data_IF_785857607012
#
_entry.id   IF_785857607012
#
_cell.length_a   1.000
_cell.length_b   1.000
_cell.length_c   1.000
_cell.angle_alpha   90.00
_cell.angle_beta   90.00
_cell.angle_gamma   90.00
#
_symmetry.space_group_name_H-M   'P 1'
#
loop_
_entity.id
_entity.type
_entity.pdbx_description
1 polymer ?
#
# COMPACT_ATOMS: atom_id res chain seq x y z
N UNK A 1 -6.01 -10.43 -10.55
CA UNK A 1 -5.78 -9.50 -10.43
C UNK A 1 -6.61 -7.91 -10.46
N UNK A 2 -7.20 -7.56 -10.28
CA UNK A 2 -7.84 -6.42 -10.99
C UNK A 2 -6.74 -5.30 -11.01
N UNK A 3 -6.63 -3.83 -11.49
CA UNK A 3 -5.44 -2.81 -11.65
C UNK A 3 -5.34 -2.56 -10.21
N UNK A 4 -6.40 -2.27 -9.66
CA UNK A 4 -6.31 -1.69 -8.61
C UNK A 4 -5.28 -2.54 -6.99
N UNK A 5 -5.60 -4.01 -7.26
CA UNK A 5 -4.77 -5.17 -6.74
C UNK A 5 -3.06 -5.04 -7.23
N UNK A 6 -2.94 -5.25 -8.72
CA UNK A 6 -1.43 -4.82 -9.23
C UNK A 6 -0.94 -3.34 -8.65
N UNK A 7 -1.64 -2.42 -8.39
CA UNK A 7 -0.88 -1.48 -7.99
C UNK A 7 -0.75 -1.39 -6.71
N UNK A 8 -1.76 -1.43 -5.84
CA UNK A 8 -1.26 -1.60 -4.20
C UNK A 8 -0.19 -2.87 -4.31
N UNK A 9 -0.27 -3.93 -4.83
CA UNK A 9 0.69 -4.35 -4.84
C UNK A 9 2.44 -4.23 -4.95
N UNK A 10 2.19 -3.13 -6.10
CA UNK A 10 3.67 -2.05 -6.38
C UNK A 10 3.82 -1.20 -5.41
N UNK A 11 3.06 -0.72 -4.45
CA UNK A 11 3.37 0.36 -3.20
C UNK A 11 3.32 -0.62 -2.02
N UNK A 12 2.97 -1.41 -1.72
CA UNK A 12 3.37 -2.52 -0.82
C UNK A 12 5.10 -2.86 -1.21
N UNK A 13 5.19 -3.20 -2.40
CA UNK A 13 6.71 -4.00 -2.55
C UNK A 13 7.51 -2.75 -2.08
N UNK A 14 7.33 -1.42 -2.67
CA UNK A 14 7.93 -0.44 -2.47
C UNK A 14 8.37 0.07 -1.21
N UNK A 15 7.05 -0.17 -0.56
CA UNK A 15 7.25 0.49 1.10
C UNK A 15 8.12 -0.71 2.03
N UNK A 16 7.57 -2.08 1.43
CA UNK A 16 7.98 -3.20 2.49
C UNK A 16 10.00 -2.82 2.44
N UNK A 17 10.59 -2.68 1.26
CA UNK A 17 11.70 -2.47 0.79
C UNK A 17 12.37 -1.01 1.67
N UNK A 18 11.35 -0.38 1.65
CA UNK A 18 11.65 0.55 2.63
C UNK A 18 12.11 0.58 4.55
N UNK A 19 12.05 -0.31 5.00
CA UNK A 19 12.20 -1.03 6.44
C UNK A 19 12.46 -2.43 6.16
N UNK A 20 13.86 -2.32 7.04
CA UNK A 20 14.72 -3.20 7.27
C UNK A 20 13.54 -4.78 8.06
N UNK A 21 12.57 -4.33 9.14
CA UNK A 21 11.65 -5.23 9.69
C UNK A 21 10.35 -4.85 9.23
N UNK A 22 9.98 -5.83 8.65
CA UNK A 22 7.89 -5.39 8.35
C UNK A 22 7.31 -6.39 9.39
N UNK A 23 6.79 -5.94 9.89
CA UNK A 23 5.76 -6.71 11.19
C UNK A 23 4.19 -6.45 10.75
N UNK A 24 3.93 -5.50 9.12
CA UNK A 24 2.33 -5.51 9.04
C UNK A 24 1.90 -6.96 8.36
N UNK A 25 2.57 -8.27 8.09
CA UNK A 25 2.15 -9.37 7.86
C UNK A 25 1.75 -9.24 6.07
N UNK A 26 1.06 -9.74 5.54
CA UNK A 26 0.67 -9.77 4.11
C UNK A 26 -0.50 -9.15 3.55
N UNK A 27 -0.70 -8.46 2.37
CA UNK A 27 -2.34 -7.96 2.21
C UNK A 27 -3.36 -8.63 2.18
N UNK A 28 -3.99 -8.12 3.22
CA UNK A 28 -5.69 -9.08 3.67
C UNK A 28 -6.74 -8.22 2.96
N UNK A 29 -6.75 -6.60 2.23
CA UNK A 29 -7.33 -6.49 1.60
C UNK A 29 -7.26 -4.77 1.12
N UNK A 30 -7.57 -4.33 0.20
CA UNK A 30 -7.25 -3.64 -0.47
C UNK A 30 -8.30 -2.58 -1.20
N UNK A 31 -8.57 -1.11 -0.86
CA UNK A 31 -9.56 -0.42 -1.53
C UNK A 31 -9.56 1.26 -1.44
N UNK A 32 -9.84 1.68 -2.52
CA UNK A 32 -9.77 3.40 -2.57
C UNK A 32 -10.36 4.00 -1.55
N UNK A 33 -9.99 5.43 -0.98
CA UNK A 33 -10.93 5.82 -0.18
C UNK A 33 -11.12 7.12 -0.82
N UNK A 34 -12.11 7.89 -0.16
CA UNK A 34 -12.43 9.03 -0.88
C UNK A 34 -11.92 9.72 -2.03
N UNK A 35 -10.75 9.92 -1.50
CA UNK A 35 -9.88 11.00 -2.10
C UNK A 35 -8.66 10.26 -2.67
N UNK A 36 -9.18 8.74 -3.49
CA UNK A 36 -8.35 8.06 -4.35
C UNK A 36 -6.93 7.31 -4.20
N UNK A 37 -6.85 7.69 -2.83
CA UNK A 37 -5.70 7.06 -2.42
C UNK A 37 -5.75 5.22 -1.85
N UNK A 38 -4.52 4.65 -2.11
CA UNK A 38 -4.96 2.69 -2.59
C UNK A 38 -4.98 3.09 -0.77
N UNK A 39 -5.84 1.81 -0.62
CA UNK A 39 -5.51 1.78 1.06
C UNK A 39 -5.66 0.33 1.06
N UNK A 40 -4.52 -0.59 1.65
CA UNK A 40 -3.92 -1.52 2.10
C UNK A 40 -3.75 -2.05 3.30
N UNK A 41 -5.27 -2.85 3.93
CA UNK A 41 -5.09 -3.50 5.39
C UNK A 41 -4.25 -5.17 5.33
N UNK A 42 -3.46 -5.14 6.21
CA UNK A 42 -2.44 -6.21 6.19
C UNK A 42 -3.52 -7.16 7.55
N UNK A 43 -2.65 -8.78 7.25
CA UNK A 43 -3.11 -9.66 7.88
C UNK A 43 -2.77 -8.95 9.56
N UNK A 44 -1.87 -8.10 9.91
CA UNK A 44 -1.42 -7.98 11.47
C UNK A 44 -2.73 -7.06 11.98
N UNK A 45 -3.97 -6.71 11.31
CA UNK A 45 -4.71 -5.47 11.59
C UNK A 45 -4.78 -4.22 11.67
N UNK A 46 -2.75 -3.62 10.94
CA UNK A 46 -2.57 -2.52 10.72
C UNK A 46 -2.64 -1.94 9.20
N UNK A 47 -3.53 -0.84 8.76
CA UNK A 47 -3.28 -0.31 7.72
C UNK A 47 -2.49 0.61 7.24
N UNK A 48 -2.59 1.17 5.80
CA UNK A 48 -1.91 2.37 5.36
C UNK A 48 -2.64 2.93 4.23
N UNK A 49 -2.32 4.45 4.10
CA UNK A 49 -2.94 4.86 3.15
C UNK A 49 -1.15 5.06 1.89
N UNK A 50 -1.42 4.83 0.58
CA UNK A 50 -0.75 4.99 -0.28
C UNK A 50 -1.08 5.88 -1.47
N UNK A 51 -0.10 6.73 -1.79
CA UNK A 51 -0.80 7.51 -3.37
C UNK A 51 0.89 7.88 -3.82
N UNK A 52 0.75 8.17 -5.18
CA UNK A 52 2.11 8.71 -5.88
C UNK A 52 2.19 10.19 -6.01
N UNK A 53 3.61 11.02 -5.65
CA UNK A 53 3.95 12.46 -5.86
C UNK A 53 3.88 12.24 -6.73
N UNK A 54 3.87 14.00 -7.72
CA UNK A 54 4.18 14.50 -8.84
C UNK A 54 4.98 13.53 -9.87
N UNK A 55 6.36 13.16 -8.69
CA UNK A 55 7.45 13.19 -9.54
C UNK A 55 7.06 11.14 -9.48
N UNK A 56 6.69 10.52 -9.28
CA UNK A 56 6.35 9.24 -9.71
C UNK A 56 6.72 8.50 -7.81
N UNK A 57 7.14 8.68 -7.04
CA UNK A 57 7.66 8.71 -6.03
C UNK A 57 6.23 7.76 -4.95
N UNK A 58 6.63 6.69 -4.16
CA UNK A 58 5.39 6.32 -3.30
C UNK A 58 5.93 6.94 -2.30
N UNK A 59 4.53 7.95 -1.46
CA UNK A 59 4.08 8.41 -0.32
C UNK A 59 3.17 7.36 0.65
N UNK A 60 3.49 7.10 1.81
CA UNK A 60 2.63 6.16 2.78
C UNK A 60 2.39 7.14 3.96
N UNK A 61 1.72 6.41 4.65
CA UNK A 61 1.02 7.28 6.02
C UNK A 61 -0.03 6.33 6.87
#
# INVERSE_FOLDING_TARGET
MNSLEITAYKAFVAHRKAFDIWENGNIDKVWLDDNKNICIKYTSGKWWHYSVSQSGDWMWW
#
